data_IF_750194159970
#
_entry.id   IF_750194159970
#
_cell.length_a   1.000
_cell.length_b   1.000
_cell.length_c   1.000
_cell.angle_alpha   90.00
_cell.angle_beta   90.00
_cell.angle_gamma   90.00
#
_symmetry.space_group_name_H-M   'P 1'
#
loop_
_entity.id
_entity.type
_entity.pdbx_description
1 polymer ?
#
# COMPACT_ATOMS: atom_id res chain seq x y z
N UNK A 1 28.57 24.86 18.01
CA UNK A 1 27.77 24.16 18.10
C UNK A 1 27.13 23.99 16.97
N UNK A 2 26.75 22.76 15.95
CA UNK A 2 24.66 23.40 14.81
C UNK A 2 23.76 22.73 15.44
N UNK A 3 22.88 23.72 14.75
CA UNK A 3 21.48 23.04 15.16
C UNK A 3 21.04 21.77 13.67
N UNK A 4 20.95 21.08 14.15
CA UNK A 4 20.03 20.16 13.30
C UNK A 4 18.69 20.17 13.55
N UNK A 5 17.30 20.16 12.52
CA UNK A 5 16.21 20.17 12.70
C UNK A 5 15.55 19.06 11.61
N UNK A 6 14.10 18.82 11.96
CA UNK A 6 13.21 17.89 10.80
C UNK A 6 12.24 18.58 11.15
N UNK A 7 11.48 18.78 10.14
CA UNK A 7 11.77 18.90 8.62
C UNK A 7 12.91 20.02 8.30
N UNK A 8 13.51 19.60 7.41
CA UNK A 8 14.49 20.53 6.62
C UNK A 8 15.04 20.05 5.13
N UNK A 9 15.76 21.13 4.82
CA UNK A 9 15.98 20.57 3.58
C UNK A 9 17.44 19.75 3.11
N UNK A 10 17.85 19.44 4.79
CA UNK A 10 18.69 18.20 4.93
C UNK A 10 17.53 16.94 5.04
N UNK A 11 16.96 16.86 5.67
CA UNK A 11 16.11 15.89 6.29
C UNK A 11 14.45 16.23 6.21
N UNK A 12 13.68 16.17 4.58
CA UNK A 12 12.83 16.42 4.42
C UNK A 12 11.70 15.49 4.71
N UNK A 13 10.45 16.65 5.15
CA UNK A 13 9.46 15.12 5.29
C UNK A 13 8.90 14.61 4.39
N UNK A 14 8.35 13.22 4.78
CA UNK A 14 7.54 12.61 3.71
C UNK A 14 6.53 13.22 3.10
N UNK A 15 6.42 12.59 1.84
CA UNK A 15 5.57 12.89 0.92
C UNK A 15 4.02 12.93 1.31
N UNK A 16 2.97 13.59 1.09
CA UNK A 16 2.02 13.74 0.74
C UNK A 16 0.66 12.78 0.30
N UNK A 17 0.47 12.11 1.06
CA UNK A 17 -0.62 10.95 0.21
C UNK A 17 -2.17 11.03 0.28
N UNK A 18 -2.75 11.16 -0.86
CA UNK A 18 -4.32 11.21 -0.65
C UNK A 18 -5.49 10.08 -1.26
N UNK A 19 -6.22 9.69 -0.63
CA UNK A 19 -7.12 8.93 -1.63
C UNK A 19 -8.45 8.63 -1.39
N UNK A 20 -9.48 8.63 -2.50
CA UNK A 20 -10.47 9.13 -2.30
C UNK A 20 -11.30 7.99 -2.35
N UNK A 21 -12.55 7.85 -0.74
CA UNK A 21 -13.00 6.98 -0.36
C UNK A 21 -14.63 6.61 -0.25
N UNK A 22 -14.96 5.92 -0.42
CA UNK A 22 -16.95 5.76 -0.84
C UNK A 22 -17.18 6.35 1.14
N UNK A 23 -18.47 6.98 1.11
CA UNK A 23 -18.91 7.64 2.08
C UNK A 23 -19.42 6.91 2.96
N UNK A 24 -19.50 5.10 3.30
CA UNK A 24 -19.64 4.66 4.09
C UNK A 24 -18.22 3.65 4.29
N UNK A 25 -16.91 4.48 4.44
CA UNK A 25 -15.93 3.69 4.33
C UNK A 25 -15.68 4.98 5.70
N UNK A 26 -14.98 4.79 6.82
CA UNK A 26 -14.37 5.33 7.74
C UNK A 26 -12.98 5.12 7.72
N UNK A 27 -12.09 6.42 8.21
CA UNK A 27 -10.50 6.16 8.81
C UNK A 27 -10.40 5.11 10.06
N UNK A 28 -9.26 4.60 9.78
CA UNK A 28 -8.58 4.10 11.24
C UNK A 28 -7.67 4.17 11.46
N UNK A 29 -6.92 4.59 12.72
CA UNK A 29 -5.95 4.85 13.19
C UNK A 29 -4.92 3.46 13.57
N UNK A 30 -3.68 3.50 12.71
CA UNK A 30 -2.96 1.92 12.92
C UNK A 30 -1.55 2.35 12.98
N UNK A 31 -1.02 2.11 14.17
CA UNK A 31 0.58 2.49 14.19
C UNK A 31 1.39 1.78 12.78
N UNK A 32 2.15 2.73 12.82
CA UNK A 32 3.39 2.76 11.62
C UNK A 32 3.13 2.73 10.34
N UNK A 33 1.90 3.20 10.39
CA UNK A 33 0.98 3.38 8.94
C UNK A 33 0.40 5.47 8.83
N UNK A 34 0.39 5.62 7.21
CA UNK A 34 0.74 6.62 7.30
C UNK A 34 -1.04 7.25 7.05
N UNK A 35 -1.56 6.22 6.81
CA UNK A 35 -3.06 6.07 6.13
C UNK A 35 -3.80 4.83 6.00
N UNK A 36 -5.14 4.87 6.75
CA UNK A 36 -5.59 3.41 6.54
C UNK A 36 -7.34 3.87 7.00
N UNK A 37 -7.91 2.99 5.95
CA UNK A 37 -9.49 3.40 5.90
C UNK A 37 -10.19 2.20 5.51
N UNK A 38 -11.32 1.75 5.63
CA UNK A 38 -11.84 0.59 5.85
C UNK A 38 -13.17 0.70 5.54
N UNK A 39 -14.31 -0.16 5.15
CA UNK A 39 -15.84 -0.11 5.09
C UNK A 39 -16.07 -0.24 6.38
N UNK A 40 -17.21 0.60 6.38
CA UNK A 40 -18.19 0.72 7.98
C UNK A 40 -18.90 -0.58 8.12
N UNK A 41 -19.43 -1.00 9.26
CA UNK A 41 -19.92 -2.43 9.89
C UNK A 41 -19.10 -3.61 9.80
N UNK A 42 -19.93 -4.55 10.32
CA UNK A 42 -19.52 -5.63 11.03
C UNK A 42 -19.59 -6.67 9.35
N UNK A 43 -18.42 -7.20 9.09
CA UNK A 43 -18.17 -8.29 8.12
C UNK A 43 -17.12 -9.60 8.54
N UNK A 44 -17.49 -10.51 7.75
CA UNK A 44 -16.49 -11.40 7.95
C UNK A 44 -15.69 -11.25 7.28
N UNK A 45 -14.65 -10.80 6.76
CA UNK A 45 -13.53 -9.91 6.19
C UNK A 45 -14.13 -8.36 5.54
N UNK A 46 -13.49 -7.53 6.40
CA UNK A 46 -13.58 -5.95 6.15
C UNK A 46 -13.04 -5.44 4.96
N UNK A 47 -13.19 -5.11 3.91
CA UNK A 47 -12.06 -4.39 2.97
C UNK A 47 -11.67 -3.08 3.80
N UNK A 48 -10.36 -2.64 3.48
CA UNK A 48 -9.75 -1.86 3.75
C UNK A 48 -8.67 -1.36 2.54
N UNK A 49 -7.98 -0.13 3.02
CA UNK A 49 -6.75 0.22 2.64
C UNK A 49 -6.08 0.82 3.34
N UNK A 50 -4.98 0.68 2.64
CA UNK A 50 -3.37 0.80 4.27
C UNK A 50 -2.32 1.69 3.28
N UNK A 51 -1.70 3.02 3.67
CA UNK A 51 -0.92 3.60 2.69
C UNK A 51 0.82 3.55 4.08
N UNK A 52 1.36 2.86 3.61
CA UNK A 52 2.62 2.60 4.43
C UNK A 52 3.56 3.85 3.78
N UNK A 53 4.66 4.26 4.34
CA UNK A 53 5.65 5.69 3.92
C UNK A 53 6.57 4.87 4.76
N UNK A 54 8.11 4.95 4.05
CA UNK A 54 9.23 4.50 4.20
C UNK A 54 9.91 5.25 3.22
N UNK A 55 11.84 4.83 3.89
CA UNK A 55 12.22 5.39 2.83
C UNK A 55 13.40 4.32 2.34
N UNK A 56 14.01 4.10 1.38
CA UNK A 56 15.20 3.48 0.77
C UNK A 56 16.22 3.52 0.17
N UNK A 57 17.35 3.11 -0.02
CA UNK A 57 18.29 3.94 -0.46
C UNK A 57 17.51 4.02 -2.39
N UNK A 58 18.49 5.09 -2.52
CA UNK A 58 17.56 5.42 -4.13
C UNK A 58 18.73 3.97 -5.35
N UNK A 59 19.15 3.43 -5.25
CA UNK A 59 19.71 1.71 -5.23
C UNK A 59 18.66 0.79 -5.19
N UNK A 60 17.89 0.66 -4.60
CA UNK A 60 16.94 0.18 -4.52
C UNK A 60 15.67 0.06 -6.12
N UNK A 61 15.46 -1.14 -6.35
CA UNK A 61 14.11 -1.48 -7.79
C UNK A 61 13.22 -1.94 -6.75
N UNK A 62 12.05 -2.07 -7.55
CA UNK A 62 10.62 -2.23 -7.47
C UNK A 62 10.53 -3.40 -7.22
N UNK A 63 11.35 -4.40 -7.62
CA UNK A 63 11.64 -5.94 -7.65
C UNK A 63 12.01 -6.18 -6.27
N UNK A 64 12.81 -5.30 -5.50
CA UNK A 64 13.37 -5.67 -4.35
C UNK A 64 11.83 -5.70 -2.93
N UNK A 65 11.05 -5.21 -3.11
CA UNK A 65 9.99 -5.33 -2.37
C UNK A 65 9.32 -6.11 -2.88
N UNK A 66 9.09 -6.37 -4.50
CA UNK A 66 8.45 -7.66 -4.10
C UNK A 66 8.87 -8.35 -3.84
N UNK A 67 10.32 -9.11 -3.56
CA UNK A 67 11.05 -9.66 -3.28
C UNK A 67 10.02 -10.16 -1.94
N UNK A 68 10.34 -8.88 -0.99
CA UNK A 68 10.35 -9.27 0.58
C UNK A 68 8.35 -9.60 0.77
N UNK A 69 7.60 -8.77 -0.32
CA UNK A 69 6.22 -9.51 -0.41
C UNK A 69 6.08 -10.95 -0.24
N UNK A 70 6.88 -11.46 -1.33
CA UNK A 70 6.46 -13.04 -1.68
C UNK A 70 7.57 -13.53 -0.90
N UNK A 71 8.12 -13.20 0.15
CA UNK A 71 8.80 -13.64 0.97
C UNK A 71 7.98 -13.36 3.05
N UNK A 72 7.26 -12.60 2.68
CA UNK A 72 5.97 -12.38 3.57
C UNK A 72 4.74 -13.77 3.59
N UNK A 73 3.96 -14.42 1.96
CA UNK A 73 3.12 -14.44 1.71
C UNK A 73 3.20 -16.35 1.72
N UNK A 74 4.68 -16.35 0.81
CA UNK A 74 4.91 -17.64 0.65
C UNK A 74 4.55 -18.94 1.27
N UNK A 75 4.53 -18.79 2.62
CA UNK A 75 4.55 -19.69 3.89
C UNK A 75 3.50 -19.97 4.37
N UNK A 76 1.98 -19.10 3.43
CA UNK A 76 0.65 -19.28 3.86
C UNK A 76 -0.02 -20.34 3.17
N UNK A 77 -1.14 -20.67 3.43
CA UNK A 77 -1.90 -21.69 3.46
C UNK A 77 -2.59 -20.99 1.71
N UNK A 78 -2.27 -21.93 0.27
CA UNK A 78 -3.16 -21.63 -0.53
C UNK A 78 -2.45 -20.15 -1.43
N UNK A 79 -1.22 -19.52 -1.18
CA UNK A 79 -0.38 -18.99 -1.35
C UNK A 79 -0.74 -18.60 -2.82
N UNK A 80 -0.63 -17.45 -3.08
CA UNK A 80 -0.21 -17.23 -4.66
C UNK A 80 0.24 -15.62 -5.25
N UNK A 81 1.04 -15.55 -5.84
CA UNK A 81 1.42 -14.45 -6.42
C UNK A 81 1.35 -13.75 -7.80
N UNK A 82 0.69 -13.18 -8.00
CA UNK A 82 0.80 -12.64 -9.85
C UNK A 82 1.97 -11.72 -9.92
N UNK A 83 2.26 -11.66 -11.28
CA UNK A 83 2.96 -11.01 -12.32
C UNK A 83 3.07 -9.66 -11.74
N UNK A 84 4.39 -8.79 -11.68
CA UNK A 84 4.38 -7.56 -11.41
C UNK A 84 3.81 -6.72 -12.62
N UNK A 85 2.87 -5.76 -12.71
CA UNK A 85 2.26 -4.95 -13.68
C UNK A 85 2.70 -3.62 -13.03
N UNK A 86 3.08 -2.78 -14.36
CA UNK A 86 3.27 -1.10 -14.41
C UNK A 86 2.18 -0.48 -14.49
N UNK A 87 1.66 0.63 -14.12
CA UNK A 87 0.56 1.58 -13.73
C UNK A 87 0.71 2.66 -13.81
N UNK A 88 0.02 3.27 -13.96
CA UNK A 88 -0.06 5.03 -14.43
C UNK A 88 -1.24 5.40 -13.52
N UNK A 89 -0.54 6.19 -12.51
CA UNK A 89 -1.66 6.55 -11.10
C UNK A 89 -1.62 8.16 -10.80
N UNK A 90 -2.24 9.14 -10.91
CA UNK A 90 -2.12 10.72 -10.65
C UNK A 90 -0.66 11.40 -10.64
N UNK A 91 -0.45 10.90 -12.22
CA UNK A 91 0.94 11.32 -13.12
C UNK A 91 2.31 10.58 -12.23
N UNK A 92 2.71 9.55 -11.60
CA UNK A 92 3.36 8.63 -11.26
C UNK A 92 3.44 6.89 -11.62
N UNK A 93 4.71 6.62 -11.87
CA UNK A 93 4.82 5.73 -12.33
C UNK A 93 4.71 4.38 -11.25
N UNK A 94 3.58 3.28 -10.98
CA UNK A 94 3.45 2.66 -9.69
C UNK A 94 3.66 1.16 -10.37
N UNK A 95 4.15 -0.02 -8.72
CA UNK A 95 4.11 -1.60 -9.80
C UNK A 95 3.26 -1.71 -8.96
N UNK A 96 2.56 -2.88 -9.51
CA UNK A 96 1.27 -3.56 -9.01
C UNK A 96 1.39 -4.88 -8.91
N UNK A 97 1.32 -5.83 -7.71
CA UNK A 97 1.26 -7.00 -7.66
C UNK A 97 0.03 -7.59 -6.66
N UNK A 98 -0.49 -8.28 -7.24
CA UNK A 98 -2.14 -9.29 -6.46
C UNK A 98 -1.11 -10.60 -6.08
N UNK A 99 -1.83 -10.71 -4.72
CA UNK A 99 -1.10 -11.83 -4.19
C UNK A 99 -2.56 -12.25 -3.28
N UNK A 100 -2.67 -13.71 -3.14
CA UNK A 100 -4.30 -14.22 -2.19
C UNK A 100 -3.28 -15.33 -1.92
N UNK A 101 -4.09 -15.76 -0.28
CA UNK A 101 -3.73 -16.98 0.50
C UNK A 101 -5.10 -17.13 1.13
N UNK A 102 -5.24 -18.41 1.95
CA UNK A 102 -5.96 -18.59 2.67
C UNK A 102 -5.92 -18.09 4.75
N UNK A 103 -6.60 -17.74 4.87
CA UNK A 103 -6.26 -17.07 6.82
C UNK A 103 -6.64 -18.17 7.21
N UNK A 104 -5.98 -18.50 9.13
CA UNK A 104 -5.94 -19.90 9.48
C UNK A 104 -7.46 -19.31 10.02
N UNK A 105 -8.42 -18.79 9.54
CA UNK A 105 -9.98 -19.04 9.63
C UNK A 105 -10.62 -19.50 8.45
N UNK A 106 -9.80 -19.85 7.54
CA UNK A 106 -10.28 -20.34 6.50
C UNK A 106 -10.93 -19.22 5.54
N UNK A 107 -10.38 -17.94 5.70
CA UNK A 107 -10.86 -16.98 4.90
C UNK A 107 -9.93 -17.33 3.50
N UNK A 108 -10.61 -16.81 2.53
CA UNK A 108 -9.70 -16.69 1.04
C UNK A 108 -9.46 -15.43 0.98
N UNK A 109 -8.44 -14.48 1.22
CA UNK A 109 -8.01 -12.98 1.41
C UNK A 109 -7.27 -12.83 -0.47
N UNK A 110 -7.34 -11.66 -0.30
CA UNK A 110 -6.66 -11.24 -1.67
C UNK A 110 -6.47 -9.52 -1.33
N UNK A 111 -4.84 -9.46 -1.94
CA UNK A 111 -4.88 -8.25 -1.82
C UNK A 111 -3.75 -7.89 -3.13
N UNK A 112 -3.87 -6.43 -3.33
CA UNK A 112 -3.29 -5.66 -4.29
C UNK A 112 -2.53 -4.88 -3.84
N UNK A 113 -1.29 -4.69 -4.08
CA UNK A 113 -0.07 -3.90 -3.70
C UNK A 113 0.24 -2.97 -5.00
N UNK A 114 0.30 -1.84 -4.55
CA UNK A 114 1.30 -0.96 -5.49
C UNK A 114 2.32 0.11 -4.48
N UNK A 115 3.61 -0.12 -5.36
CA UNK A 115 4.37 0.14 -4.85
C UNK A 115 5.27 1.96 -6.12
N UNK A 116 6.02 2.74 -5.33
CA UNK A 116 6.26 3.68 -6.32
C UNK A 116 7.45 4.18 -4.77
N UNK A 117 8.45 4.66 -5.93
CA UNK A 117 9.84 5.49 -5.15
C UNK A 117 9.87 6.68 -5.93
N UNK A 118 9.66 7.75 -4.74
CA UNK A 118 9.75 9.07 -5.60
C UNK A 118 11.57 9.51 -4.77
N UNK A 119 12.62 9.90 -5.25
CA UNK A 119 13.71 10.48 -5.92
C UNK A 119 13.63 11.37 -5.17
N UNK A 120 14.89 11.59 -4.30
CA UNK A 120 15.65 12.17 -3.23
C UNK A 120 16.82 12.63 -3.50
N UNK A 121 17.69 13.89 -2.82
CA UNK A 121 18.54 14.12 -3.53
C UNK A 121 20.24 13.84 -2.14
N UNK A 122 19.58 13.16 -1.45
CA UNK A 122 20.33 12.27 -0.64
C UNK A 122 20.60 10.92 -0.48
N UNK A 123 20.74 10.24 -2.08
CA UNK A 123 21.07 8.92 -2.00
C UNK A 123 19.71 8.22 -1.43
N UNK A 124 18.86 8.31 -1.02
CA UNK A 124 17.83 7.73 -0.88
C UNK A 124 16.25 8.06 -1.81
N UNK A 125 15.07 7.27 -1.77
CA UNK A 125 13.87 8.00 -2.21
C UNK A 125 13.02 7.37 -1.18
N UNK A 126 11.95 8.38 -1.01
CA UNK A 126 10.80 7.98 -0.31
C UNK A 126 10.23 6.81 -1.24
N UNK A 127 9.62 6.02 -0.23
CA UNK A 127 8.49 4.54 -0.30
C UNK A 127 7.47 5.03 -0.46
N UNK A 128 6.59 4.47 -1.23
CA UNK A 128 5.20 4.70 -1.06
C UNK A 128 4.20 3.21 -1.21
N UNK A 129 3.93 2.81 -0.27
CA UNK A 129 3.11 1.42 -0.45
C UNK A 129 1.84 1.35 -0.13
N UNK A 130 0.81 1.39 -0.89
CA UNK A 130 -0.69 0.87 -0.76
C UNK A 130 -0.84 -0.82 -0.83
N UNK A 131 -1.49 -1.28 0.18
CA UNK A 131 -2.17 -2.55 0.12
C UNK A 131 -3.69 -2.62 -0.01
N UNK A 132 -4.81 -2.92 -1.04
CA UNK A 132 -6.23 -2.76 -0.56
C UNK A 132 -6.05 -4.58 -0.22
N UNK A 133 -7.49 -4.42 0.19
CA UNK A 133 -7.40 -6.05 0.89
C UNK A 133 -8.91 -6.30 0.62
N UNK A 134 -9.41 -7.46 0.13
CA UNK A 134 -10.47 -8.22 0.13
C UNK A 134 -10.78 -9.19 0.55
N UNK A 135 -11.98 -9.95 1.68
CA UNK A 135 -11.49 -11.45 1.19
C UNK A 135 -13.49 -12.13 1.94
N UNK A 136 -13.29 -12.97 2.45
CA UNK A 136 -14.58 -13.63 1.94
C UNK A 136 -15.23 -14.10 1.16
N UNK A 137 -17.09 -14.46 1.96
CA UNK A 137 -17.91 -14.25 0.25
C UNK A 137 -18.23 -13.05 -0.54
N UNK A 138 -18.17 -11.77 0.26
CA UNK A 138 -17.85 -10.66 -0.14
C UNK A 138 -17.23 -9.88 -1.02
N UNK A 139 -16.20 -10.84 -1.18
CA UNK A 139 -14.74 -10.62 -2.14
C UNK A 139 -15.02 -10.00 -3.54
N UNK A 140 -15.81 -10.67 -4.12
CA UNK A 140 -16.09 -10.20 -5.44
C UNK A 140 -17.04 -8.69 -5.71
N UNK A 141 -17.67 -9.00 -5.05
CA UNK A 141 -18.22 -7.65 -4.83
C UNK A 141 -17.60 -6.14 -4.19
N UNK A 142 -16.76 -6.66 -3.38
CA UNK A 142 -15.85 -6.06 -2.64
C UNK A 142 -14.60 -4.79 -3.58
N UNK A 143 -13.90 -5.92 -3.76
CA UNK A 143 -12.99 -5.91 -5.10
C UNK A 143 -12.91 -4.67 -6.14
N UNK A 144 -13.76 -4.35 -6.57
CA UNK A 144 -14.11 -3.14 -7.67
C UNK A 144 -13.52 -2.07 -6.86
N UNK A 145 -14.49 -1.54 -5.45
CA UNK A 145 -14.34 -0.56 -4.74
C UNK A 145 -12.92 -0.61 -3.92
N UNK A 146 -12.88 -1.25 -3.46
CA UNK A 146 -11.17 -1.17 -3.19
C UNK A 146 -10.05 -0.45 -4.32
N UNK A 147 -10.40 -1.60 -5.65
CA UNK A 147 -9.64 -0.77 -6.69
C UNK A 147 -9.62 0.22 -7.41
N UNK A 148 -10.95 0.97 -6.63
CA UNK A 148 -11.01 2.14 -7.17
C UNK A 148 -10.44 3.03 -6.10
N UNK A 149 -10.83 3.09 -4.70
CA UNK A 149 -9.59 3.66 -4.15
C UNK A 149 -8.33 3.91 -4.25
N UNK A 150 -7.97 2.82 -4.51
CA UNK A 150 -6.37 2.79 -4.87
C UNK A 150 -6.32 3.37 -6.36
N UNK A 151 -6.85 3.44 -7.39
CA UNK A 151 -6.36 4.17 -8.05
C UNK A 151 -6.94 5.63 -7.86
N UNK A 152 -7.51 6.13 -6.76
CA UNK A 152 -7.85 7.56 -6.82
C UNK A 152 -6.34 8.05 -5.97
N UNK A 153 -5.33 7.05 -5.53
CA UNK A 153 -4.35 7.85 -5.07
C UNK A 153 -3.62 9.24 -5.96
N UNK A 154 -3.34 10.37 -5.19
CA UNK A 154 -2.48 10.94 -5.14
C UNK A 154 -1.66 11.18 -4.20
N UNK A 155 -0.42 11.27 -4.63
CA UNK A 155 1.69 11.51 -4.14
C UNK A 155 1.81 12.80 -4.56
N UNK A 156 1.74 13.62 -3.08
CA UNK A 156 2.48 15.08 -3.50
C UNK A 156 3.86 15.45 -2.59
N UNK A 157 5.07 15.78 -2.96
CA UNK A 157 5.38 16.89 -1.94
C UNK A 157 5.53 17.77 -1.09
#
# INVERSE_FOLDING_TARGET
MTTLSYPSDRFPAPPSVSLDVPDDWEPVSVPSVALATKQSGEQLFTPNVIVRLGTRSALDQPADALMELAGAVEGRQDATIGDMQHVELGGLSFVRVDVAWTDPRGIAIRQHHLFTGLPREDSLQDFVHLTGSVGGPEADGDEPVVLKVLESVRVTR
#
